data_IF_517657746178
#
_entry.id   IF_517657746178
#
_cell.length_a   1.000
_cell.length_b   1.000
_cell.length_c   1.000
_cell.angle_alpha   90.00
_cell.angle_beta   90.00
_cell.angle_gamma   90.00
#
_symmetry.space_group_name_H-M   'P 1'
#
loop_
_entity.id
_entity.type
_entity.pdbx_description
1 polymer ?
#
# COMPACT_ATOMS: atom_id res chain seq x y z
N UNK A 1 15.00 -5.66 -2.97
CA UNK A 1 14.84 -5.06 -2.95
C UNK A 1 13.67 -4.58 -1.62
N UNK A 2 13.68 -3.69 -0.81
CA UNK A 2 13.16 -3.39 0.50
C UNK A 2 11.86 -2.20 -0.25
N UNK A 3 10.32 -2.43 0.01
CA UNK A 3 9.56 -1.61 -0.56
C UNK A 3 8.56 -0.95 0.57
N UNK A 4 8.46 0.46 0.52
CA UNK A 4 6.99 0.82 0.80
C UNK A 4 6.33 1.06 0.76
N UNK A 5 5.22 0.98 1.11
CA UNK A 5 3.68 1.09 0.76
C UNK A 5 2.77 2.22 1.51
N UNK A 6 2.57 3.70 0.75
CA UNK A 6 2.26 4.52 1.65
C UNK A 6 0.48 4.52 1.54
N UNK A 7 -0.07 5.09 2.35
CA UNK A 7 -1.59 5.14 2.61
C UNK A 7 -2.07 5.86 3.40
N UNK A 8 -2.36 7.44 2.45
CA UNK A 8 -3.38 8.43 2.99
C UNK A 8 -4.82 7.84 3.42
N UNK A 9 -5.28 8.47 4.67
CA UNK A 9 -6.41 7.96 5.69
C UNK A 9 -7.06 9.06 6.09
N UNK A 10 -8.54 8.43 6.21
CA UNK A 10 -9.36 10.06 6.92
C UNK A 10 -10.36 9.55 6.44
N UNK A 11 -10.75 9.25 8.00
CA UNK A 11 -12.17 8.02 8.77
C UNK A 11 -13.05 7.13 7.70
N UNK A 12 -11.64 6.16 7.81
CA UNK A 12 -12.06 5.23 6.69
C UNK A 12 -11.49 3.48 7.45
N UNK A 13 -11.79 3.47 9.35
CA UNK A 13 -11.69 2.76 9.61
C UNK A 13 -11.78 1.10 9.18
N UNK A 14 -12.71 1.04 9.06
CA UNK A 14 -13.26 -0.61 8.51
C UNK A 14 -13.11 -0.96 6.84
N UNK A 15 -12.74 -0.17 6.15
CA UNK A 15 -12.54 -0.43 5.17
C UNK A 15 -10.86 -0.40 4.56
N UNK A 16 -10.10 0.50 5.79
CA UNK A 16 -8.53 0.04 5.78
C UNK A 16 -8.13 -0.94 6.41
N UNK A 17 -8.89 -1.64 7.51
CA UNK A 17 -8.62 -2.82 8.04
C UNK A 17 -8.95 -4.04 6.75
N UNK A 18 -9.80 -3.69 5.95
CA UNK A 18 -9.67 -4.83 4.04
C UNK A 18 -8.38 -4.44 3.66
N UNK A 19 -7.90 -3.24 3.43
CA UNK A 19 -6.54 -2.95 2.70
C UNK A 19 -5.63 -3.51 3.24
N UNK A 20 -5.31 -3.35 5.05
CA UNK A 20 -4.74 -4.01 5.71
C UNK A 20 -4.27 -5.48 5.46
N UNK A 21 -5.40 -6.39 6.15
CA UNK A 21 -5.49 -7.34 5.79
C UNK A 21 -4.70 -7.77 4.32
N UNK A 22 -5.43 -7.36 3.22
CA UNK A 22 -5.06 -7.69 1.66
C UNK A 22 -3.20 -7.89 1.65
N UNK A 23 -2.91 -6.65 2.34
CA UNK A 23 -1.25 -6.41 2.15
C UNK A 23 -0.70 -7.23 3.46
N UNK A 24 -1.04 -7.39 4.32
CA UNK A 24 0.00 -8.73 5.25
C UNK A 24 -0.34 -10.36 4.73
N UNK A 25 -1.18 -10.17 3.63
CA UNK A 25 -1.59 -11.84 2.84
C UNK A 25 -0.71 -11.57 1.72
N UNK A 26 0.65 -11.14 1.66
CA UNK A 26 1.32 -10.75 -0.04
C UNK A 26 2.30 -11.93 -0.12
N UNK A 27 2.24 -12.38 -0.67
CA UNK A 27 3.35 -13.64 -1.82
C UNK A 27 4.28 -12.93 -2.15
N UNK A 28 5.70 -13.16 -1.51
CA UNK A 28 6.94 -12.50 -1.72
C UNK A 28 7.36 -13.47 -2.49
N UNK A 29 8.48 -12.89 -3.67
CA UNK A 29 9.64 -13.84 -4.25
C UNK A 29 11.09 -12.91 -3.95
N UNK A 30 11.87 -13.72 -4.64
CA UNK A 30 13.25 -13.03 -4.38
C UNK A 30 13.43 -12.14 -5.23
N UNK A 31 12.70 -11.00 -5.27
CA UNK A 31 12.79 -9.91 -5.69
C UNK A 31 12.23 -8.71 -4.85
N UNK A 32 12.12 -9.29 -3.58
CA UNK A 32 11.07 -8.29 -2.53
C UNK A 32 11.75 -8.91 -1.25
N UNK A 33 12.63 -8.62 -0.82
CA UNK A 33 13.27 -8.91 0.48
C UNK A 33 12.50 -9.06 1.85
N UNK A 34 12.31 -7.42 1.72
CA UNK A 34 11.13 -7.10 3.30
C UNK A 34 10.08 -5.96 2.32
N UNK A 35 9.02 -5.56 3.18
CA UNK A 35 8.01 -4.33 3.05
C UNK A 35 7.90 -3.83 3.99
N UNK A 36 7.53 -2.64 4.32
CA UNK A 36 6.73 -1.65 5.35
C UNK A 36 5.02 -1.01 4.99
N UNK A 37 4.58 -1.09 5.67
CA UNK A 37 3.18 -0.29 5.59
C UNK A 37 3.22 1.14 6.08
N UNK A 38 3.19 2.29 5.73
CA UNK A 38 2.83 3.54 6.48
C UNK A 38 1.67 3.60 6.05
N UNK A 39 1.02 4.07 7.24
CA UNK A 39 -0.04 4.48 7.22
C UNK A 39 -0.05 5.80 7.48
N UNK A 40 -0.99 7.04 7.01
CA UNK A 40 -0.58 8.66 6.85
C UNK A 40 -2.13 8.87 7.66
N UNK A 41 -2.64 8.66 9.27
CA UNK A 41 -4.20 9.42 8.75
C UNK A 41 -3.89 10.77 9.23
N UNK A 42 -4.81 11.26 8.02
CA UNK A 42 -4.96 12.45 8.14
C UNK A 42 -5.89 13.59 9.23
N UNK A 43 -6.12 12.84 10.41
CA UNK A 43 -6.55 13.46 11.09
C UNK A 43 -8.29 13.22 11.41
N UNK A 44 -7.92 11.90 11.12
CA UNK A 44 -9.24 11.18 11.72
C UNK A 44 -9.83 11.13 13.03
N UNK A 45 -11.63 11.46 13.14
CA UNK A 45 -12.16 11.11 14.23
C UNK A 45 -12.98 10.26 14.62
N UNK A 46 -12.91 9.14 14.04
CA UNK A 46 -13.33 7.80 14.08
C UNK A 46 -13.09 6.38 14.64
N UNK A 47 -11.36 7.06 15.74
CA UNK A 47 -10.43 6.32 16.06
C UNK A 47 -10.03 5.57 15.14
N UNK A 48 -9.64 5.75 13.92
CA UNK A 48 -8.66 5.31 12.98
C UNK A 48 -7.19 5.06 14.17
N UNK A 49 -6.38 5.71 14.66
CA UNK A 49 -5.21 6.10 15.42
C UNK A 49 -5.03 5.09 16.00
N UNK A 50 -6.33 5.00 17.22
CA UNK A 50 -6.03 3.83 18.15
C UNK A 50 -6.32 2.58 18.03
N UNK A 51 -7.23 2.44 17.20
CA UNK A 51 -7.27 1.22 16.76
C UNK A 51 -6.43 0.35 15.88
N UNK A 52 -5.50 1.12 15.09
CA UNK A 52 -4.30 0.71 14.44
C UNK A 52 -3.00 0.18 15.32
N UNK A 53 -2.72 1.05 16.34
CA UNK A 53 -2.33 0.67 17.50
C UNK A 53 -3.10 -0.41 18.48
N UNK A 54 -3.95 -0.60 18.42
CA UNK A 54 -4.55 -2.31 19.08
C UNK A 54 -3.94 -3.14 17.92
N UNK A 55 -3.78 -3.12 16.90
CA UNK A 55 -3.73 -4.08 16.30
C UNK A 55 -2.25 -4.56 15.39
N UNK A 56 -1.37 -3.66 16.83
CA UNK A 56 -0.13 -3.30 16.11
C UNK A 56 0.63 -5.36 15.77
N UNK A 57 -0.04 -6.25 16.61
CA UNK A 57 0.44 -7.82 16.64
C UNK A 57 0.11 -8.12 15.02
N UNK A 58 -1.13 -8.14 14.62
CA UNK A 58 -2.29 -8.69 13.43
C UNK A 58 -1.17 -7.92 12.17
N UNK A 59 -0.75 -6.35 12.26
CA UNK A 59 0.20 -6.17 11.55
C UNK A 59 1.09 -5.11 11.09
N UNK A 60 2.47 -6.57 11.43
CA UNK A 60 3.56 -6.19 12.01
C UNK A 60 4.34 -5.28 11.04
N UNK A 61 3.67 -5.44 10.09
CA UNK A 61 4.73 -3.90 8.45
C UNK A 61 4.26 -3.07 8.67
N UNK A 62 2.94 -3.06 9.48
CA UNK A 62 2.36 -1.11 9.60
C UNK A 62 3.27 -0.57 10.52
N UNK A 63 3.16 1.23 10.15
CA UNK A 63 3.97 1.94 10.80
C UNK A 63 3.23 2.97 10.84
N UNK A 64 2.69 3.84 11.75
CA UNK A 64 1.08 4.76 11.85
C UNK A 64 2.07 5.96 12.11
N UNK A 65 1.86 7.16 11.41
CA UNK A 65 2.14 8.20 11.68
C UNK A 65 0.48 9.37 11.22
N UNK A 66 0.46 10.37 11.84
CA UNK A 66 -0.45 11.33 12.50
C UNK A 66 0.02 12.83 12.20
N UNK A 67 -1.12 13.43 10.98
CA UNK A 67 -1.14 14.78 11.02
C UNK A 67 -2.32 15.71 11.01
N UNK A 68 -2.68 16.59 11.16
CA UNK A 68 -3.81 17.50 11.01
C UNK A 68 -4.28 17.32 9.68
N UNK A 69 -5.30 17.60 9.38
CA UNK A 69 -6.42 17.64 8.37
C UNK A 69 -5.63 18.55 7.39
N UNK A 70 -5.25 18.16 6.25
CA UNK A 70 -4.12 18.62 5.29
C UNK A 70 -4.01 17.77 4.06
N UNK A 71 -5.42 17.06 3.96
CA UNK A 71 -5.21 16.15 2.59
C UNK A 71 -4.49 14.90 2.14
N UNK A 72 -4.61 14.49 1.24
CA UNK A 72 -4.17 13.62 0.73
C UNK A 72 -3.33 13.19 -0.12
N UNK A 73 -3.11 14.46 -0.86
CA UNK A 73 -1.19 14.88 -0.96
C UNK A 73 -0.28 15.30 -0.07
N UNK A 74 -0.69 15.67 1.36
CA UNK A 74 0.37 15.59 2.56
C UNK A 74 0.51 15.04 3.02
N UNK A 75 -0.56 13.79 3.45
CA UNK A 75 -0.74 12.80 3.63
C UNK A 75 0.67 11.70 3.07
N UNK A 76 0.50 11.31 1.65
CA UNK A 76 1.28 10.79 0.86
C UNK A 76 3.22 11.37 0.78
N UNK A 77 3.22 12.93 1.22
CA UNK A 77 4.43 13.89 1.55
C UNK A 77 4.76 13.34 2.97
N UNK A 78 4.36 13.27 3.42
CA UNK A 78 4.66 12.55 4.93
C UNK A 78 4.81 11.23 5.30
N UNK A 79 4.45 10.48 4.44
CA UNK A 79 4.77 9.02 3.97
C UNK A 79 5.71 8.80 3.82
N UNK A 80 6.48 9.53 2.27
CA UNK A 80 7.50 9.52 1.77
C UNK A 80 8.92 10.03 2.71
N UNK A 81 8.23 10.86 2.95
CA UNK A 81 9.30 11.67 4.19
C UNK A 81 10.40 10.29 5.23
N UNK A 82 9.11 9.59 5.50
CA UNK A 82 8.82 8.37 6.51
C UNK A 82 9.39 6.97 5.82
N UNK A 83 9.65 6.62 4.72
CA UNK A 83 9.83 5.53 4.15
C UNK A 83 11.29 5.47 4.07
N UNK A 84 11.74 4.19 4.21
CA UNK A 84 12.86 3.41 4.07
C UNK A 84 13.09 3.20 2.85
N UNK A 85 11.91 2.46 1.93
CA UNK A 85 12.27 1.30 1.02
C UNK A 85 12.98 1.96 -0.78
N UNK A 86 13.59 1.07 -1.63
CA UNK A 86 14.09 1.77 -2.55
C UNK A 86 13.01 2.06 -3.82
N UNK A 87 12.08 1.38 -3.11
CA UNK A 87 10.63 1.54 -4.28
C UNK A 87 9.93 1.53 -3.52
N UNK A 88 9.16 2.88 -3.72
CA UNK A 88 7.60 3.50 -3.49
C UNK A 88 6.29 2.89 -3.45
N UNK A 89 5.66 2.65 -3.14
CA UNK A 89 3.83 2.42 -3.86
C UNK A 89 2.82 3.16 -2.97
N UNK A 90 2.20 3.84 -3.95
CA UNK A 90 1.17 4.59 -3.35
C UNK A 90 -0.36 3.56 -3.49
N UNK A 91 -0.94 3.56 -2.59
CA UNK A 91 -2.51 2.74 -2.52
C UNK A 91 -3.41 3.69 -1.70
N UNK A 92 -4.73 4.21 -2.23
CA UNK A 92 -5.38 4.56 -1.81
C UNK A 92 -6.50 3.70 -0.16
N UNK A 93 -6.51 3.84 0.78
CA UNK A 93 -7.22 3.27 1.90
C UNK A 93 -8.34 2.64 1.29
N UNK A 94 -9.37 2.42 0.50
CA UNK A 94 -9.96 1.63 -0.08
C UNK A 94 -10.04 0.80 -0.95
N UNK A 95 -8.40 0.42 -1.26
CA UNK A 95 -7.98 -0.43 -2.44
C UNK A 95 -7.66 -1.60 -1.23
N UNK A 96 -8.29 -2.87 -2.21
CA UNK A 96 -8.14 -4.48 -1.88
C UNK A 96 -7.02 -4.91 -2.91
N UNK A 97 -6.05 -5.03 -2.57
CA UNK A 97 -4.88 -5.65 -3.79
C UNK A 97 -5.01 -7.00 -3.34
N UNK A 98 -4.49 -7.72 -4.56
CA UNK A 98 -4.44 -9.09 -4.93
C UNK A 98 -3.31 -9.50 -3.94
N UNK A 99 -3.36 -11.25 -3.84
CA UNK A 99 -1.84 -11.92 -2.75
C UNK A 99 -0.53 -11.66 -3.57
N UNK A 100 -0.61 -11.28 -4.93
CA UNK A 100 0.63 -10.92 -6.29
C UNK A 100 0.69 -9.45 -6.28
N UNK A 101 0.06 -8.66 -5.33
CA UNK A 101 0.11 -7.47 -6.17
C UNK A 101 2.00 -6.94 -6.28
N UNK A 102 2.46 -6.82 -4.89
CA UNK A 102 4.05 -6.24 -4.96
C UNK A 102 4.83 -6.92 -5.41
N UNK A 103 4.60 -8.41 -5.69
CA UNK A 103 5.49 -8.83 -6.60
C UNK A 103 5.27 -8.77 -8.35
N UNK A 104 4.14 -8.65 -8.28
CA UNK A 104 3.90 -8.15 -10.14
C UNK A 104 4.54 -6.75 -10.45
N UNK A 105 4.04 -6.03 -9.16
CA UNK A 105 4.54 -4.37 -9.72
C UNK A 105 6.06 -4.37 -10.14
N UNK A 106 7.04 -4.66 -9.02
CA UNK A 106 8.09 -4.96 -9.06
C UNK A 106 9.24 -5.77 -9.83
N UNK A 107 8.37 -6.72 -10.56
CA UNK A 107 8.69 -7.57 -12.03
C UNK A 107 8.44 -6.83 -12.81
N UNK A 108 7.77 -5.89 -13.06
CA UNK A 108 6.99 -4.93 -14.30
C UNK A 108 8.76 -3.71 -13.86
N UNK A 109 8.45 -3.22 -12.80
CA UNK A 109 9.66 -2.06 -12.45
C UNK A 109 11.32 -2.75 -13.07
N UNK A 110 11.42 -4.00 -12.37
CA UNK A 110 12.67 -4.62 -12.96
C UNK A 110 12.91 -4.57 -14.47
N UNK A 111 11.80 -5.22 -14.90
CA UNK A 111 12.01 -5.69 -16.38
C UNK A 111 12.33 -3.96 -17.11
N UNK A 112 11.42 -3.13 -16.52
CA UNK A 112 11.44 -1.88 -17.37
C UNK A 112 12.99 -0.96 -16.92
N UNK A 113 13.70 -1.84 -15.72
CA UNK A 113 15.02 -0.76 -15.52
C UNK A 113 15.55 -1.31 -16.64
N UNK A 114 16.09 -3.04 -16.69
CA UNK A 114 16.75 -3.34 -17.18
C UNK A 114 16.38 -2.91 -19.06
N UNK A 115 15.30 -2.79 -19.69
CA UNK A 115 15.48 -2.36 -21.05
C UNK A 115 15.73 -1.00 -21.33
N UNK A 116 15.36 -0.02 -20.21
CA UNK A 116 15.49 1.85 -20.28
C UNK A 116 17.51 2.07 -19.75
N UNK A 117 18.03 0.69 -19.09
CA UNK A 117 19.43 1.02 -18.32
C UNK A 117 19.43 2.37 -17.39
N UNK A 118 18.09 2.82 -17.08
CA UNK A 118 17.97 3.61 -15.49
C UNK A 118 17.03 2.95 -14.67
N UNK A 119 16.83 3.73 -13.32
CA UNK A 119 15.58 3.49 -12.88
C UNK A 119 14.32 4.48 -12.85
N UNK A 120 14.71 5.37 -13.58
CA UNK A 120 13.62 6.37 -13.84
C UNK A 120 12.35 5.99 -14.56
N UNK A 121 11.48 5.30 -13.69
CA UNK A 121 10.26 4.52 -14.30
C UNK A 121 9.35 4.44 -13.28
N UNK A 122 8.08 4.22 -13.59
CA UNK A 122 7.06 3.76 -12.71
C UNK A 122 5.93 2.91 -13.18
N UNK A 123 4.80 2.10 -12.28
CA UNK A 123 4.44 0.92 -13.05
C UNK A 123 3.09 1.62 -12.37
N UNK A 124 1.49 1.62 -12.78
CA UNK A 124 0.32 1.43 -12.47
C UNK A 124 -0.33 0.49 -12.58
N UNK A 125 -1.45 0.12 -11.72
CA UNK A 125 -2.15 -1.10 -11.59
C UNK A 125 -3.48 -1.48 -12.21
N UNK A 126 -4.01 -1.92 -13.04
CA UNK A 126 -5.35 -1.78 -13.54
C UNK A 126 -6.82 -1.77 -11.74
N UNK A 127 -7.44 -0.74 -11.45
CA UNK A 127 -8.22 -0.73 -10.54
C UNK A 127 -10.09 -1.20 -11.38
N UNK A 128 -10.03 -2.47 -10.61
CA UNK A 128 -11.94 -2.86 -10.88
C UNK A 128 -12.32 -2.12 -9.37
N UNK A 129 -13.51 -1.60 -10.07
CA UNK A 129 -14.65 -0.89 -9.22
C UNK A 129 -15.65 -2.50 -8.39
N UNK A 130 -16.03 -2.59 -7.37
CA UNK A 130 -16.57 -3.55 -6.95
C UNK A 130 -18.21 -2.83 -6.00
N UNK A 131 -18.65 -3.27 -6.92
CA UNK A 131 -20.04 -2.57 -6.09
C UNK A 131 -20.47 -3.11 -4.71
N UNK A 132 -20.25 -4.17 -4.55
CA UNK A 132 -20.22 -5.04 -3.18
C UNK A 132 -18.69 -5.61 -3.09
N UNK A 133 -17.79 -5.60 -1.41
CA UNK A 133 -16.38 -5.92 -1.47
C UNK A 133 -16.46 -7.32 -1.17
N UNK A 134 -17.25 -7.65 -1.95
CA UNK A 134 -17.10 -9.50 -2.23
C UNK A 134 -15.87 -9.58 -3.64
N UNK A 135 -14.53 -10.31 -3.07
CA UNK A 135 -13.43 -10.06 -3.64
C UNK A 135 -14.02 -11.20 -4.84
N UNK A 136 -14.34 -10.71 -5.91
CA UNK A 136 -14.17 -11.62 -6.82
C UNK A 136 -13.55 -12.32 -7.07
N UNK A 137 -13.40 -13.60 -7.98
CA UNK A 137 -12.11 -14.47 -8.23
C UNK A 137 -11.53 -13.70 -9.32
N UNK A 138 -10.27 -13.46 -9.04
CA UNK A 138 -9.66 -12.10 -9.66
C UNK A 138 -9.50 -12.87 -11.33
N UNK A 139 -10.17 -13.05 -12.36
CA UNK A 139 -9.69 -13.68 -13.57
C UNK A 139 -8.36 -12.62 -13.49
N UNK A 140 -6.95 -13.61 -13.65
CA UNK A 140 -5.67 -13.11 -13.91
C UNK A 140 -5.34 -11.98 -15.09
N UNK A 141 -5.98 -10.81 -15.55
CA UNK A 141 -5.74 -10.72 -16.70
C UNK A 141 -4.09 -10.20 -17.05
N UNK A 142 -3.49 -11.14 -18.11
CA UNK A 142 -2.02 -11.95 -18.44
C UNK A 142 -2.20 -10.22 -19.42
N UNK A 143 -0.88 -9.44 -18.86
CA UNK A 143 -0.39 -8.45 -19.32
C UNK A 143 0.48 -9.33 -20.64
#
# INVERSE_FOLDING_TARGET
MFVSIVIPTFNRKSILEKCLVALENQVLDSVIDEYEVIVVDDGSTDRTPAWIRSQQARFPHVRLFEQEHGGPAQGRNLGVSHAIGEVIIFIDSDLVVTKTFLTSHLKALSRSWKRQGNRLCFTYGAVINTANFEIPTILSVGI
#
